data_IF_210174903401
#
_entry.id   IF_210174903401
#
_cell.length_a   1.000
_cell.length_b   1.000
_cell.length_c   1.000
_cell.angle_alpha   90.00
_cell.angle_beta   90.00
_cell.angle_gamma   90.00
#
_symmetry.space_group_name_H-M   'P 1'
#
loop_
_entity.id
_entity.type
_entity.pdbx_description
1 polymer ?
#
# COMPACT_ATOMS: atom_id res chain seq x y z
N UNK A 1 33.05 15.36 -30.73
CA UNK A 1 31.60 16.82 -31.35
C UNK A 1 30.73 16.20 -31.96
N UNK A 2 30.53 16.06 -33.06
CA UNK A 2 29.43 15.63 -33.73
C UNK A 2 28.58 14.73 -33.42
N UNK A 3 29.29 13.61 -33.02
CA UNK A 3 29.33 12.15 -32.87
C UNK A 3 28.20 12.35 -31.53
N UNK A 4 28.92 12.85 -30.40
CA UNK A 4 28.74 12.98 -28.74
C UNK A 4 27.56 13.07 -28.67
N UNK A 5 26.99 15.08 -29.36
CA UNK A 5 26.07 15.72 -29.55
C UNK A 5 24.25 14.96 -29.60
N UNK A 6 24.57 13.72 -31.07
CA UNK A 6 24.21 13.12 -31.35
C UNK A 6 23.48 12.04 -30.19
N UNK A 7 24.44 11.62 -29.39
CA UNK A 7 24.25 10.46 -28.53
C UNK A 7 23.38 10.97 -27.96
N UNK A 8 23.79 12.22 -27.08
CA UNK A 8 23.20 12.92 -26.27
C UNK A 8 21.39 13.40 -26.37
N UNK A 9 21.58 14.01 -28.03
CA UNK A 9 20.01 13.96 -28.69
C UNK A 9 19.22 12.85 -28.43
N UNK A 10 19.97 11.80 -28.94
CA UNK A 10 19.44 9.79 -28.98
C UNK A 10 18.54 9.74 -27.37
N UNK A 11 19.98 9.99 -26.56
CA UNK A 11 19.10 9.64 -25.21
C UNK A 11 18.04 10.65 -24.55
N UNK A 12 18.13 11.82 -24.81
CA UNK A 12 17.23 12.59 -24.28
C UNK A 12 15.84 12.29 -24.91
N UNK A 13 15.42 11.40 -26.37
CA UNK A 13 14.13 11.42 -27.15
C UNK A 13 13.85 10.49 -26.30
N UNK A 14 14.59 9.33 -25.69
CA UNK A 14 14.60 7.96 -25.39
C UNK A 14 13.74 8.02 -23.73
N UNK A 15 14.46 9.31 -22.89
CA UNK A 15 14.07 9.30 -21.61
C UNK A 15 12.90 10.32 -21.87
N UNK A 16 12.39 11.23 -22.74
CA UNK A 16 11.27 12.03 -23.08
C UNK A 16 10.32 10.98 -22.97
N UNK A 17 9.89 9.85 -24.18
CA UNK A 17 9.52 8.79 -24.35
C UNK A 17 9.37 8.16 -23.50
N UNK A 18 10.20 7.44 -22.30
CA UNK A 18 9.81 7.51 -21.18
C UNK A 18 8.98 7.98 -20.05
N UNK A 19 9.01 9.53 -20.01
CA UNK A 19 7.88 10.03 -19.07
C UNK A 19 6.26 10.42 -19.82
N UNK A 20 6.37 10.12 -21.42
CA UNK A 20 5.09 9.98 -22.08
C UNK A 20 4.09 9.28 -20.96
N UNK A 21 2.55 10.21 -20.83
CA UNK A 21 1.67 9.83 -20.28
C UNK A 21 1.33 8.55 -20.05
N UNK A 22 1.50 7.66 -20.77
CA UNK A 22 1.04 6.47 -21.18
C UNK A 22 2.23 5.23 -20.38
N UNK A 23 3.75 5.82 -20.03
CA UNK A 23 4.08 5.26 -19.97
C UNK A 23 4.57 5.77 -18.18
N UNK A 24 4.16 7.04 -17.64
CA UNK A 24 4.08 7.70 -16.16
C UNK A 24 3.48 6.39 -15.40
N UNK A 25 1.85 6.22 -16.25
CA UNK A 25 0.83 5.68 -15.91
C UNK A 25 1.14 4.21 -15.41
N UNK A 26 2.27 3.41 -16.55
CA UNK A 26 3.12 2.41 -16.09
C UNK A 26 3.45 2.58 -15.40
N UNK A 27 4.55 3.29 -14.85
CA UNK A 27 5.45 3.11 -13.83
C UNK A 27 4.49 3.39 -12.53
N UNK A 28 3.75 4.16 -12.71
CA UNK A 28 3.26 4.10 -11.34
C UNK A 28 2.04 3.14 -10.37
N UNK A 29 1.33 2.35 -11.41
CA UNK A 29 0.72 1.48 -11.43
C UNK A 29 1.67 -0.06 -10.58
N UNK A 30 2.98 0.58 -11.49
CA UNK A 30 4.11 -0.27 -11.27
C UNK A 30 4.33 0.29 -9.72
N UNK A 31 4.45 1.22 -8.88
CA UNK A 31 4.69 1.78 -7.90
C UNK A 31 3.96 1.26 -6.83
N UNK A 32 2.39 1.72 -7.37
CA UNK A 32 0.93 0.85 -6.46
C UNK A 32 0.69 -0.21 -6.35
N UNK A 33 0.77 -1.19 -7.25
CA UNK A 33 1.81 -2.38 -6.84
C UNK A 33 2.45 -3.09 -5.76
N UNK A 34 3.34 -2.49 -6.22
CA UNK A 34 4.34 -2.44 -4.51
C UNK A 34 3.89 -2.02 -3.52
N UNK A 35 3.75 -0.79 -3.46
CA UNK A 35 3.39 -0.42 -2.24
C UNK A 35 2.05 -1.08 -1.62
N UNK A 36 1.10 -1.68 -2.57
CA UNK A 36 0.02 -2.92 -1.83
C UNK A 36 0.66 -3.79 -1.47
N UNK A 37 1.50 -4.56 -2.01
CA UNK A 37 2.33 -5.58 -1.07
C UNK A 37 2.63 -5.38 -0.04
N UNK A 38 3.84 -4.13 0.14
CA UNK A 38 3.84 -3.67 1.37
C UNK A 38 3.33 -3.73 2.06
N UNK A 39 2.12 -2.80 2.01
CA UNK A 39 1.07 -2.91 3.12
C UNK A 39 0.65 -4.31 3.37
N UNK A 40 0.54 -5.05 2.76
CA UNK A 40 -0.29 -5.95 2.80
C UNK A 40 0.85 -7.40 3.24
N UNK A 41 1.82 -7.01 3.71
CA UNK A 41 2.55 -8.05 4.33
C UNK A 41 2.96 -7.36 5.39
N UNK A 42 3.25 -6.21 5.79
CA UNK A 42 3.09 -5.24 7.39
C UNK A 42 1.94 -5.49 7.73
N UNK A 43 0.50 -5.84 7.39
CA UNK A 43 -0.66 -6.12 8.26
C UNK A 43 -0.65 -7.51 8.20
N UNK A 44 -0.62 -8.51 7.58
CA UNK A 44 0.29 -9.73 7.65
C UNK A 44 0.91 -9.96 8.75
N UNK A 45 2.03 -9.19 9.29
CA UNK A 45 2.46 -8.99 10.59
C UNK A 45 2.09 -8.52 11.25
N UNK A 46 0.86 -7.98 11.39
CA UNK A 46 0.22 -6.71 12.55
C UNK A 46 1.33 -5.92 13.19
N UNK A 47 1.98 -4.89 12.08
CA UNK A 47 2.62 -3.91 11.84
C UNK A 47 2.09 -2.24 11.48
N UNK A 48 2.15 -1.59 12.49
CA UNK A 48 2.50 0.15 11.78
C UNK A 48 3.80 0.09 11.17
N UNK A 49 3.20 1.25 10.45
CA UNK A 49 4.50 1.80 9.38
C UNK A 49 5.77 2.26 10.09
N UNK A 50 5.54 2.58 11.31
CA UNK A 50 6.84 2.76 11.92
C UNK A 50 7.49 1.45 12.25
N UNK A 51 6.92 0.21 12.48
CA UNK A 51 7.68 -1.12 12.63
C UNK A 51 6.77 -1.46 13.75
N UNK A 52 6.02 -0.37 15.05
CA UNK A 52 5.08 -0.78 15.92
C UNK A 52 4.38 -2.09 15.95
N UNK A 53 3.99 -3.02 16.94
CA UNK A 53 3.47 -3.63 16.75
C UNK A 53 1.87 -3.19 16.64
N UNK A 54 0.37 -3.45 16.37
CA UNK A 54 -0.90 -3.33 16.18
C UNK A 54 -0.75 -3.60 17.92
N UNK A 55 -2.27 -2.58 18.08
CA UNK A 55 -2.76 -3.14 19.98
C UNK A 55 -3.29 -4.18 19.43
N UNK A 56 -2.60 -5.58 20.86
CA UNK A 56 -3.95 -6.30 20.49
C UNK A 56 -5.33 -6.37 20.85
N UNK A 57 -5.90 -7.14 20.24
CA UNK A 57 -7.74 -7.42 20.12
C UNK A 57 -7.83 -7.38 21.78
N UNK A 58 -9.00 -6.71 22.12
CA UNK A 58 -9.41 -7.22 23.35
C UNK A 58 -9.93 -8.27 23.66
N UNK A 59 -9.68 -9.71 24.29
CA UNK A 59 -10.10 -11.01 24.46
C UNK A 59 -11.21 -11.01 24.48
N UNK A 60 -11.74 -12.12 23.79
CA UNK A 60 -13.13 -12.69 24.29
C UNK A 60 -13.01 -13.44 25.09
N UNK A 61 -13.78 -14.12 25.70
CA UNK A 61 -13.64 -14.84 27.38
C UNK A 61 -12.86 -16.35 26.97
N UNK A 62 -12.38 -17.22 27.78
CA UNK A 62 -11.42 -18.25 27.32
C UNK A 62 -12.01 -19.42 26.69
N UNK A 63 -13.57 -19.65 26.14
CA UNK A 63 -14.13 -20.62 25.78
C UNK A 63 -13.75 -21.24 24.34
N UNK A 64 -12.91 -20.82 23.82
CA UNK A 64 -12.36 -21.77 22.53
C UNK A 64 -10.60 -22.12 22.54
N UNK A 65 -10.33 -22.83 22.63
CA UNK A 65 -8.63 -22.99 22.92
C UNK A 65 -8.04 -23.36 21.05
N UNK A 66 -8.72 -23.89 20.62
CA UNK A 66 -8.70 -24.84 19.12
C UNK A 66 -8.95 -23.30 18.15
N UNK A 67 -7.86 -22.78 17.58
CA UNK A 67 -7.76 -21.94 16.12
C UNK A 67 -7.24 -20.15 16.64
N UNK A 68 -6.54 -20.16 18.10
CA UNK A 68 -6.10 -19.11 18.86
C UNK A 68 -5.59 -18.31 18.21
N UNK A 69 -4.61 -18.34 17.41
CA UNK A 69 -3.16 -17.45 16.67
C UNK A 69 -4.23 -16.95 15.09
N UNK A 70 -4.69 -17.40 14.37
CA UNK A 70 -5.23 -17.18 13.50
C UNK A 70 -6.88 -16.60 14.11
N UNK A 71 -7.41 -15.89 15.21
CA UNK A 71 -8.38 -15.57 15.63
C UNK A 71 -7.31 -14.32 16.17
N UNK A 72 -7.00 -14.20 16.31
CA UNK A 72 -5.79 -13.01 17.60
C UNK A 72 -5.25 -12.31 15.89
N UNK A 73 -4.81 -12.62 14.72
CA UNK A 73 -4.27 -11.57 13.79
C UNK A 73 -5.64 -10.95 13.15
N UNK A 74 -5.46 -9.75 13.02
CA UNK A 74 -6.39 -8.85 12.31
C UNK A 74 -6.26 -8.13 10.98
N UNK A 75 -7.36 -7.88 10.50
CA UNK A 75 -7.16 -8.11 9.16
C UNK A 75 -7.29 -8.59 7.64
N UNK A 76 -6.47 -9.64 8.17
CA UNK A 76 -7.03 -11.40 6.99
C UNK A 76 -7.03 -10.90 5.89
N UNK A 77 -8.48 -10.55 5.90
CA UNK A 77 -9.27 -10.48 4.38
C UNK A 77 -8.68 -8.96 3.65
N UNK A 78 -9.04 -7.99 4.92
CA UNK A 78 -8.98 -7.09 4.26
C UNK A 78 -6.97 -6.61 3.77
N UNK A 79 -6.67 -7.18 3.64
CA UNK A 79 -5.20 -7.27 3.18
C UNK A 79 -5.35 -8.18 1.90
N UNK A 80 -6.05 -8.31 1.70
CA UNK A 80 -5.83 -9.06 0.04
C UNK A 80 -6.32 -8.06 -0.87
N UNK A 81 -5.89 -8.34 -2.14
CA UNK A 81 -6.16 -7.95 -3.39
C UNK A 81 -7.49 -7.86 -3.39
N UNK A 82 -8.33 -8.15 -3.23
CA UNK A 82 -10.16 -8.28 -3.21
C UNK A 82 -10.41 -6.96 -2.53
N UNK A 83 -9.97 -6.41 -1.41
CA UNK A 83 -10.28 -5.43 -0.47
C UNK A 83 -9.24 -4.33 -0.92
N UNK A 84 -7.80 -4.33 -0.70
CA UNK A 84 -6.81 -3.50 -0.86
C UNK A 84 -6.88 -3.17 -2.29
N UNK A 85 -7.12 -1.87 -2.87
CA UNK A 85 -6.98 -1.92 -4.05
C UNK A 85 -5.71 -0.55 -4.80
N UNK A 86 -5.49 -0.72 -6.13
CA UNK A 86 -4.77 0.03 -6.63
C UNK A 86 -5.13 0.68 -7.46
N UNK A 87 -5.12 1.98 -7.81
CA UNK A 87 -5.31 2.90 -9.03
C UNK A 87 -3.93 3.50 -9.31
N UNK A 88 -4.11 3.97 -10.79
CA UNK A 88 -2.91 4.99 -11.15
C UNK A 88 -3.23 5.74 -12.67
N UNK A 89 -3.03 7.29 -12.56
CA UNK A 89 -3.52 7.93 -13.81
C UNK A 89 -1.74 8.07 -14.12
N UNK A 90 -1.25 9.36 -15.02
CA UNK A 90 -0.34 9.42 -15.44
C UNK A 90 0.26 10.40 -14.66
N UNK A 91 -0.27 10.83 -13.04
CA UNK A 91 -0.17 11.51 -12.75
C UNK A 91 0.15 11.60 -11.21
N UNK A 92 -0.75 10.08 -10.59
CA UNK A 92 -1.12 9.87 -9.74
C UNK A 92 -1.10 8.38 -9.46
N UNK A 93 -0.82 7.57 -8.60
CA UNK A 93 -0.65 6.25 -7.89
C UNK A 93 -1.31 6.36 -6.40
N UNK A 94 -2.67 5.83 -6.23
CA UNK A 94 -3.31 5.27 -5.37
C UNK A 94 -2.99 3.68 -4.87
N UNK A 95 -3.32 3.65 -3.77
CA UNK A 95 -3.48 2.41 -2.55
C UNK A 95 -4.33 2.77 -1.24
N UNK A 96 -5.46 1.68 -1.55
CA UNK A 96 -5.89 2.35 -0.31
C UNK A 96 -7.45 0.90 -0.20
N UNK A 97 -8.44 1.51 0.28
CA UNK A 97 -10.11 1.18 0.59
C UNK A 97 -11.03 1.69 -0.07
N UNK A 98 -12.24 1.22 -0.44
CA UNK A 98 -12.95 1.98 -1.38
C UNK A 98 -14.25 0.91 -0.51
N UNK A 99 -15.49 2.26 -0.69
CA UNK A 99 -17.00 2.02 -0.11
C UNK A 99 -17.02 1.78 1.49
N UNK A 100 -17.82 0.96 1.91
CA UNK A 100 -17.95 0.17 2.84
C UNK A 100 -16.68 -0.35 3.70
N UNK A 101 -15.85 -0.82 3.44
CA UNK A 101 -14.46 -1.20 3.79
C UNK A 101 -13.84 -0.20 4.05
N UNK A 102 -13.56 1.27 2.98
CA UNK A 102 -13.14 2.42 3.56
C UNK A 102 -13.36 3.07 4.86
N UNK A 103 -14.83 2.94 5.55
CA UNK A 103 -15.29 3.39 6.59
C UNK A 103 -13.99 2.30 7.63
N UNK A 104 -14.56 0.56 7.31
CA UNK A 104 -13.73 -0.33 8.56
C UNK A 104 -12.62 0.15 8.64
N UNK A 105 -11.94 0.39 7.41
CA UNK A 105 -10.33 0.93 7.57
C UNK A 105 -10.20 1.84 7.76
N UNK A 106 -10.77 2.94 8.18
CA UNK A 106 -10.71 4.72 8.99
C UNK A 106 -10.80 5.04 9.69
N UNK A 107 -11.58 3.32 10.69
CA UNK A 107 -12.15 3.79 11.99
C UNK A 107 -11.10 3.17 12.71
N UNK A 108 -10.12 2.40 11.98
CA UNK A 108 -8.50 1.41 13.02
C UNK A 108 -7.39 2.70 12.35
N UNK A 109 -7.56 3.01 10.88
CA UNK A 109 -6.20 4.31 10.70
C UNK A 109 -6.14 5.73 11.58
N UNK A 110 -7.42 5.88 11.51
CA UNK A 110 -7.46 7.08 12.86
C UNK A 110 -7.58 6.85 13.90
N UNK A 111 -8.14 5.81 14.32
CA UNK A 111 -8.46 4.87 15.88
C UNK A 111 -9.43 6.17 15.75
N UNK A 112 -10.79 5.85 15.19
CA UNK A 112 -12.20 7.07 15.58
C UNK A 112 -13.12 5.60 16.69
N UNK A 113 -13.96 6.86 17.34
CA UNK A 113 -15.02 5.99 17.87
C UNK A 113 -15.92 5.72 16.99
N UNK A 114 -16.93 4.17 17.35
CA UNK A 114 -17.29 3.58 16.64
C UNK A 114 -18.26 2.42 17.08
N UNK A 115 -19.58 2.01 16.78
CA UNK A 115 -20.45 1.01 17.51
C UNK A 115 -19.76 -0.63 16.92
N UNK A 116 -19.48 -1.17 18.29
CA UNK A 116 -19.08 -2.35 18.02
C UNK A 116 -19.95 -3.50 17.46
N UNK A 117 -21.34 -2.95 17.14
CA UNK A 117 -22.18 -3.82 16.18
C UNK A 117 -23.36 -3.33 15.82
N UNK A 118 -24.23 -3.46 14.43
CA UNK A 118 -26.17 -2.34 14.03
C UNK A 118 -26.06 -2.07 15.40
N UNK A 119 -26.26 -0.53 16.11
CA UNK A 119 -27.17 -0.69 17.00
C UNK A 119 -26.62 -0.59 18.85
N UNK A 120 -25.40 -1.14 18.45
CA UNK A 120 -24.70 -1.75 19.57
C UNK A 120 -23.85 -0.66 20.11
N UNK A 121 -23.35 -0.55 21.76
CA UNK A 121 -22.48 0.71 22.32
C UNK A 121 -21.12 0.47 21.28
N UNK A 122 -20.91 2.07 21.08
CA UNK A 122 -19.94 2.46 21.17
C UNK A 122 -18.21 2.31 21.74
N UNK A 123 -17.49 2.26 21.02
CA UNK A 123 -16.04 2.01 21.58
C UNK A 123 -15.08 2.68 21.02
N UNK A 124 -14.05 3.31 21.28
CA UNK A 124 -12.85 3.86 20.95
C UNK A 124 -11.94 3.20 20.48
N UNK A 125 -11.99 3.15 19.59
CA UNK A 125 -10.88 1.77 18.90
C UNK A 125 -9.43 2.51 18.30
N UNK A 126 -8.32 1.78 18.95
CA UNK A 126 -7.08 2.07 19.07
C UNK A 126 -6.38 2.33 17.78
N UNK A 127 -5.57 3.34 17.54
CA UNK A 127 -4.92 3.61 16.40
C UNK A 127 -4.05 1.89 15.32
N UNK A 128 -4.17 1.71 14.30
CA UNK A 128 -3.82 0.52 13.77
C UNK A 128 -3.82 1.06 12.09
N UNK A 129 -2.32 1.56 11.89
CA UNK A 129 -1.99 1.97 10.30
C UNK A 129 -2.53 1.18 9.93
N UNK A 130 -3.38 1.06 8.80
CA UNK A 130 -3.41 -0.28 8.29
C UNK A 130 -2.59 0.35 6.73
N UNK A 131 -2.96 1.74 6.21
CA UNK A 131 -2.65 1.87 4.67
C UNK A 131 -1.23 3.48 5.35
N UNK A 132 0.23 3.19 5.24
CA UNK A 132 0.97 4.09 5.22
C UNK A 132 2.36 4.47 4.81
N UNK A 133 3.30 4.71 4.73
CA UNK A 133 4.39 4.57 3.71
C UNK A 133 6.02 4.45 5.26
N UNK A 134 6.16 4.04 4.98
CA UNK A 134 7.35 3.12 6.10
C UNK A 134 8.64 3.56 5.34
N UNK A 135 9.69 3.50 5.49
CA UNK A 135 10.97 3.97 5.17
C UNK A 135 11.48 3.55 4.20
N UNK A 136 11.31 1.92 4.58
CA UNK A 136 11.33 0.99 2.91
C UNK A 136 11.22 1.45 1.77
N UNK A 137 9.71 1.49 1.91
CA UNK A 137 8.22 1.62 0.95
C UNK A 137 9.24 2.95 0.05
N UNK A 138 9.57 4.85 0.86
CA UNK A 138 10.38 5.21 0.18
C UNK A 138 11.50 5.18 -1.42
N UNK A 139 12.36 4.03 -0.46
CA UNK A 139 13.43 3.33 -1.18
C UNK A 139 13.37 2.92 -2.31
N UNK A 140 12.21 1.83 -1.98
CA UNK A 140 11.52 1.04 -3.35
C UNK A 140 10.72 1.66 -4.02
N UNK A 141 9.96 3.00 -4.06
CA UNK A 141 9.50 4.00 -4.76
C UNK A 141 10.46 4.06 -5.71
N UNK A 142 11.57 4.71 -5.11
CA UNK A 142 12.85 5.60 -5.50
C UNK A 142 13.35 4.79 -6.91
N UNK A 143 13.69 3.31 -6.07
CA UNK A 143 14.55 2.38 -6.90
C UNK A 143 13.57 1.87 -7.93
N UNK A 144 12.52 1.79 -8.09
CA UNK A 144 11.53 1.74 -8.85
C UNK A 144 11.62 2.31 -10.21
N UNK A 145 11.56 3.78 -9.86
CA UNK A 145 11.09 4.80 -10.67
C UNK A 145 12.11 5.11 -11.56
N UNK A 146 13.50 4.96 -11.03
CA UNK A 146 14.71 4.87 -11.43
C UNK A 146 14.37 3.70 -12.31
N UNK A 147 15.03 2.75 -12.06
CA UNK A 147 14.48 1.85 -12.89
C UNK A 147 13.91 1.92 -14.37
N UNK A 148 12.58 2.80 -14.26
CA UNK A 148 11.56 2.55 -15.13
C UNK A 148 12.71 3.70 -15.77
N UNK A 149 13.14 4.88 -15.58
CA UNK A 149 13.88 5.73 -16.59
C UNK A 149 15.20 5.38 -16.88
N UNK A 150 15.31 4.32 -16.52
CA UNK A 150 16.94 3.59 -16.91
C UNK A 150 16.45 2.25 -18.31
N UNK A 151 14.99 2.37 -18.44
CA UNK A 151 14.50 1.45 -18.74
C UNK A 151 14.62 -0.21 -18.72
N UNK A 152 15.11 -0.24 -17.33
CA UNK A 152 15.56 -1.93 -16.58
C UNK A 152 13.76 -2.28 -16.26
N UNK A 153 12.98 -2.08 -16.72
CA UNK A 153 11.69 -2.55 -16.64
C UNK A 153 11.50 -3.12 -17.38
N UNK A 154 11.33 -4.24 -17.86
CA UNK A 154 10.84 -4.99 -18.74
C UNK A 154 9.25 -5.16 -18.84
N UNK A 155 8.49 -5.06 -20.04
CA UNK A 155 6.63 -5.18 -20.15
C UNK A 155 6.40 -6.64 -19.46
N UNK A 156 5.78 -6.90 -18.68
CA UNK A 156 5.86 -8.45 -18.26
C UNK A 156 4.29 -8.10 -18.89
#
# INVERSE_FOLDING_TARGET
MTDDLHALEMLAIQLLARLSPSKRRTALMGVAREMRRHQSDRIAQQLNPDGTPYEPRKRASARSRKGRIRRQAMFQKLRTARWLKVEASPDEAAVGFAGRIARIAAVHQYGERAPVAPHGPEYQYPRRALVGVAAHDRESIRARLIAHLEGRISRA
#
